data_IF_755732891580
#
_entry.id   IF_755732891580
#
_cell.length_a   1.000
_cell.length_b   1.000
_cell.length_c   1.000
_cell.angle_alpha   90.00
_cell.angle_beta   90.00
_cell.angle_gamma   90.00
#
_symmetry.space_group_name_H-M   'P 1'
#
loop_
_entity.id
_entity.type
_entity.pdbx_description
1 polymer ?
#
# COMPACT_ATOMS: atom_id res chain seq x y z
N UNK A 1 6.86 7.06 -1.38
CA UNK A 1 6.36 5.48 -1.04
C UNK A 1 4.92 6.24 0.03
N UNK A 2 5.83 6.12 0.94
CA UNK A 2 4.53 6.76 2.25
C UNK A 2 3.38 7.64 1.49
N UNK A 3 3.50 8.59 0.63
CA UNK A 3 2.34 9.14 -0.26
C UNK A 3 1.38 8.12 -0.64
N UNK A 4 2.21 7.76 -1.49
CA UNK A 4 1.47 5.98 -2.45
C UNK A 4 0.37 5.20 -0.96
N UNK A 5 1.20 4.86 0.07
CA UNK A 5 0.25 4.18 0.98
C UNK A 5 -0.70 5.04 2.01
N UNK A 6 -0.52 6.00 1.82
CA UNK A 6 -1.39 7.20 2.40
C UNK A 6 -2.75 6.95 1.74
N UNK A 7 -2.13 7.45 0.55
CA UNK A 7 -3.15 7.47 -0.82
C UNK A 7 -4.14 6.18 -1.06
N UNK A 8 -2.98 5.08 -0.65
CA UNK A 8 -4.26 3.43 -0.62
C UNK A 8 -4.84 3.37 0.05
N UNK A 9 -4.46 4.14 0.98
CA UNK A 9 -5.37 3.80 2.82
C UNK A 9 -6.29 4.18 2.83
N UNK A 10 -6.52 5.76 2.15
CA UNK A 10 -7.57 6.31 2.14
C UNK A 10 -8.64 6.07 0.67
N UNK A 11 -8.03 5.57 0.36
CA UNK A 11 -9.48 5.21 -0.67
C UNK A 11 -9.91 3.97 -0.85
N UNK A 12 -9.33 3.16 0.01
CA UNK A 12 -9.21 1.54 0.04
C UNK A 12 -10.19 0.70 1.51
N UNK A 13 -9.61 1.67 2.50
CA UNK A 13 -10.17 1.47 3.97
C UNK A 13 -9.34 -0.05 4.08
N UNK A 14 -8.57 -0.67 3.60
CA UNK A 14 -7.67 -1.74 4.18
C UNK A 14 -6.56 -1.60 5.60
N UNK A 15 -6.55 -2.35 5.83
CA UNK A 15 -5.88 -2.46 7.09
C UNK A 15 -4.37 -2.41 6.56
N UNK A 16 -3.19 -1.33 7.69
CA UNK A 16 -1.70 -1.25 6.98
C UNK A 16 -1.16 -2.53 6.93
N UNK A 17 -1.61 -3.63 7.58
CA UNK A 17 -0.93 -5.20 7.33
C UNK A 17 -1.41 -5.34 6.28
N UNK A 18 -2.42 -5.29 5.56
CA UNK A 18 -3.08 -6.19 4.42
C UNK A 18 -2.01 -5.09 3.24
N UNK A 19 -2.18 -4.07 3.49
CA UNK A 19 -1.86 -3.11 2.29
C UNK A 19 -0.49 -3.22 2.19
N UNK A 20 0.58 -3.49 3.02
CA UNK A 20 2.01 -3.86 3.13
C UNK A 20 2.33 -5.15 2.40
N UNK A 21 1.47 -6.21 2.25
CA UNK A 21 1.79 -7.56 1.99
C UNK A 21 1.03 -7.44 0.26
N UNK A 22 0.58 -6.27 -0.46
CA UNK A 22 0.25 -6.30 -1.61
C UNK A 22 1.15 -6.27 -2.36
N UNK A 23 1.74 -6.96 -3.48
CA UNK A 23 2.49 -7.04 -4.59
C UNK A 23 2.07 -6.21 -6.29
N UNK A 24 3.09 -5.76 -6.82
CA UNK A 24 2.91 -5.01 -7.99
C UNK A 24 1.67 -6.22 -8.59
N UNK A 25 1.54 -6.92 -9.11
CA UNK A 25 0.64 -7.66 -9.90
C UNK A 25 -0.81 -8.06 -9.00
N UNK A 26 -1.22 -7.16 -7.79
CA UNK A 26 -2.55 -7.40 -7.52
C UNK A 26 -2.85 -6.16 -7.59
N UNK A 27 -2.57 -5.05 -8.24
CA UNK A 27 -2.67 -3.80 -8.63
C UNK A 27 -2.94 -2.87 -10.00
N UNK A 28 -2.24 -4.10 -10.71
CA UNK A 28 -2.61 -4.13 -12.40
C UNK A 28 -3.55 -3.69 -12.70
N UNK A 29 -4.46 -4.49 -12.42
CA UNK A 29 -6.18 -4.02 -13.18
C UNK A 29 -6.66 -2.53 -13.15
N UNK A 30 -8.06 -2.60 -12.96
CA UNK A 30 -8.75 -1.57 -12.44
C UNK A 30 -9.24 -2.00 -10.88
N UNK A 31 -9.00 -3.20 -10.38
CA UNK A 31 -9.18 -3.53 -8.98
C UNK A 31 -8.05 -3.80 -8.38
N UNK A 32 -8.12 -3.50 -6.94
CA UNK A 32 -6.45 -4.30 -6.10
C UNK A 32 -7.39 -5.50 -5.43
N UNK A 33 -6.25 -6.30 -5.48
CA UNK A 33 -6.77 -7.54 -4.98
C UNK A 33 -6.48 -7.69 -4.08
N UNK A 34 -6.86 -7.92 -2.87
CA UNK A 34 -5.81 -8.41 -1.34
C UNK A 34 -6.51 -9.53 -0.60
N UNK A 35 -5.88 -10.16 0.26
CA UNK A 35 -6.30 -11.73 0.53
C UNK A 35 -6.13 -10.98 1.99
N UNK A 36 -7.55 -10.59 2.77
CA UNK A 36 -7.39 -10.52 3.87
C UNK A 36 -6.74 -11.41 5.04
N UNK A 37 -6.27 -10.93 6.09
CA UNK A 37 -5.25 -11.66 6.83
C UNK A 37 -6.38 -12.52 7.80
N UNK A 38 -7.23 -11.95 8.53
CA UNK A 38 -8.40 -12.41 9.34
C UNK A 38 -8.56 -13.42 9.34
N UNK A 39 -9.72 -13.35 7.76
CA UNK A 39 -10.20 -14.20 7.07
C UNK A 39 -9.91 -15.16 6.18
N UNK A 40 -8.78 -14.76 5.58
CA UNK A 40 -8.30 -15.22 4.50
C UNK A 40 -9.11 -15.47 3.18
N UNK A 41 -10.03 -14.49 3.06
CA UNK A 41 -10.94 -14.09 1.89
C UNK A 41 -10.39 -13.53 1.73
N UNK A 42 -10.63 -13.22 -0.25
CA UNK A 42 -10.25 -12.48 -0.93
C UNK A 42 -11.21 -11.33 -1.52
N UNK A 43 -10.51 -10.06 -0.59
CA UNK A 43 -11.15 -8.76 -1.10
C UNK A 43 -10.76 -7.94 -2.15
N UNK A 44 -11.62 -7.39 -3.52
CA UNK A 44 -11.73 -7.02 -4.33
C UNK A 44 -12.34 -5.47 -4.67
N UNK A 45 -11.30 -3.99 -4.13
CA UNK A 45 -11.53 -2.81 -4.28
C UNK A 45 -11.39 -2.36 -6.03
N UNK A 46 -12.64 -1.67 -6.37
CA UNK A 46 -12.33 -0.73 -7.63
C UNK A 46 -11.47 0.27 -7.61
N UNK A 47 -10.39 0.62 -8.03
CA UNK A 47 -9.69 1.98 -8.44
C UNK A 47 -10.57 3.12 -8.75
N UNK A 48 -10.49 4.09 -8.15
CA UNK A 48 -10.86 5.71 -8.76
C UNK A 48 -9.76 5.29 -10.06
N UNK A 49 -10.21 6.67 -10.57
CA UNK A 49 -9.16 6.67 -12.21
C UNK A 49 -8.33 7.65 -11.87
N UNK A 50 -8.33 8.33 -10.40
CA UNK A 50 -6.72 9.12 -9.91
C UNK A 50 -5.98 8.32 -9.53
N UNK A 51 -6.43 6.91 -8.84
CA UNK A 51 -5.80 6.52 -7.82
C UNK A 51 -4.57 5.37 -8.68
N UNK A 52 -5.60 4.93 -9.82
CA UNK A 52 -5.11 4.04 -10.71
C UNK A 52 -4.02 4.77 -11.54
N UNK A 53 -4.14 6.25 -12.16
CA UNK A 53 -3.40 6.67 -12.67
C UNK A 53 -2.08 6.74 -11.76
N UNK A 54 -2.12 7.26 -10.32
CA UNK A 54 -1.12 7.88 -9.57
C UNK A 54 -0.53 6.34 -9.56
N UNK A 55 -1.24 5.01 -9.01
CA UNK A 55 -0.67 3.79 -9.18
C UNK A 55 0.25 2.98 -9.64
N UNK A 56 0.07 3.57 -11.42
CA UNK A 56 0.40 3.15 -12.27
C UNK A 56 2.08 4.09 -12.52
N UNK A 57 2.02 5.14 -12.57
CA UNK A 57 3.29 5.77 -12.45
C UNK A 57 4.07 5.22 -11.23
N UNK A 58 3.71 5.29 -10.16
CA UNK A 58 4.29 4.15 -8.83
C UNK A 58 4.87 2.79 -9.02
N UNK A 59 4.36 2.13 -9.98
CA UNK A 59 4.71 0.59 -10.19
C UNK A 59 5.62 0.52 -11.66
N UNK A 60 5.57 1.63 -12.09
CA UNK A 60 6.11 1.65 -13.83
C UNK A 60 7.75 0.39 -14.00
N UNK A 61 8.19 0.75 -12.95
CA UNK A 61 9.61 0.39 -13.02
C UNK A 61 9.91 -0.56 -12.02
N UNK A 62 8.70 -1.44 -11.12
CA UNK A 62 8.69 -2.21 -10.43
C UNK A 62 8.10 -4.01 -11.47
N UNK A 63 8.95 -4.79 -10.74
CA UNK A 63 8.51 -6.48 -11.24
C UNK A 63 7.40 -6.97 -10.44
N UNK A 64 6.63 -7.57 -11.27
CA UNK A 64 4.95 -8.22 -10.59
C UNK A 64 5.01 -8.55 -9.18
N UNK A 65 6.33 -9.57 -9.27
CA UNK A 65 6.36 -10.43 -7.89
C UNK A 65 6.78 -9.30 -6.29
N UNK A 66 7.35 -7.91 -6.94
CA UNK A 66 7.70 -7.49 -5.86
C UNK A 66 6.43 -6.94 -5.28
N UNK A 67 6.53 -6.39 -3.76
CA UNK A 67 6.09 -5.97 -2.86
C UNK A 67 6.09 -3.97 -3.63
N UNK A 68 4.42 -3.65 -3.27
CA UNK A 68 4.25 -2.44 -3.93
C UNK A 68 5.09 -1.32 -2.63
N UNK A 69 5.01 -1.76 -1.43
CA UNK A 69 5.69 -0.77 -0.51
C UNK A 69 7.54 -1.73 0.19
N UNK A 70 8.23 -1.64 -0.90
CA UNK A 70 8.92 -2.54 -0.13
C UNK A 70 10.38 -1.62 1.02
N UNK A 71 10.85 -2.19 1.65
CA UNK A 71 11.43 -1.91 2.45
C UNK A 71 13.22 -1.25 2.24
N UNK A 72 13.89 -0.95 2.64
CA UNK A 72 15.72 -0.18 2.56
C UNK A 72 16.07 -1.30 2.81
N UNK A 73 15.64 -2.18 3.70
CA UNK A 73 16.61 -3.55 3.97
C UNK A 73 16.09 -4.41 3.69
N UNK A 74 16.92 -5.75 3.23
CA UNK A 74 17.23 -6.83 2.76
C UNK A 74 16.49 -7.02 1.12
N UNK A 75 16.59 -7.55 0.37
CA UNK A 75 16.15 -7.80 -1.17
C UNK A 75 14.35 -7.95 -0.96
N UNK A 76 13.69 -7.27 -1.47
CA UNK A 76 12.42 -7.61 -2.33
C UNK A 76 11.24 -7.75 -0.59
N UNK A 77 11.68 -7.32 0.37
CA UNK A 77 10.82 -7.36 2.15
C UNK A 77 10.24 -6.40 1.88
N UNK A 78 9.03 -6.42 2.57
CA UNK A 78 7.90 -5.40 2.89
C UNK A 78 8.31 -4.65 3.56
N UNK A 79 7.98 -3.13 3.63
CA UNK A 79 8.20 -2.14 4.41
C UNK A 79 7.45 -2.82 5.76
N UNK A 80 8.25 -2.36 6.94
CA UNK A 80 7.57 -2.92 8.29
C UNK A 80 6.37 -2.03 8.80
N UNK A 81 5.53 -2.55 9.47
CA UNK A 81 4.21 -2.18 10.10
C UNK A 81 5.00 -0.91 10.71
N UNK A 82 5.77 -0.76 12.07
CA UNK A 82 6.06 -0.18 12.60
C UNK A 82 6.89 0.73 12.19
N UNK A 83 7.74 0.93 11.04
CA UNK A 83 8.00 2.21 10.32
C UNK A 83 7.11 3.03 9.50
N UNK A 84 5.66 2.38 8.84
CA UNK A 84 4.68 3.11 8.36
C UNK A 84 3.98 3.72 9.72
N UNK A 85 3.48 3.35 10.97
CA UNK A 85 3.15 3.62 12.48
C UNK A 85 3.64 4.68 12.94
N UNK A 86 5.57 4.83 12.65
CA UNK A 86 6.13 5.81 13.33
C UNK A 86 6.00 6.85 12.20
N UNK A 87 6.20 6.94 10.63
CA UNK A 87 6.16 7.64 9.65
C UNK A 87 4.36 8.53 10.08
N UNK A 88 3.22 7.72 9.99
CA UNK A 88 2.40 8.26 10.51
C UNK A 88 2.24 9.09 11.30
N UNK A 89 2.28 8.65 12.33
CA UNK A 89 2.60 9.33 14.42
C UNK A 89 3.18 10.64 13.60
N UNK A 90 4.18 10.73 13.01
CA UNK A 90 5.11 11.68 12.54
C UNK A 90 4.51 12.97 11.98
N UNK A 91 3.67 12.30 10.73
CA UNK A 91 3.02 13.04 10.31
C UNK A 91 1.80 13.92 11.11
N UNK A 92 1.31 13.15 11.56
CA UNK A 92 -0.01 14.04 12.60
C UNK A 92 1.00 15.40 13.67
N UNK A 93 1.99 14.81 14.46
CA UNK A 93 2.76 15.65 14.89
C UNK A 93 3.18 16.90 14.36
N UNK A 94 3.48 16.61 13.10
CA UNK A 94 3.68 17.64 11.78
C UNK A 94 2.68 18.84 11.82
N UNK A 95 1.42 17.84 11.46
CA UNK A 95 0.42 18.83 11.18
C UNK A 95 -0.65 19.35 12.75
N UNK A 96 0.04 18.99 14.04
CA UNK A 96 -0.35 19.67 15.03
C UNK A 96 -1.92 19.02 15.80
N UNK A 97 -1.74 17.29 15.07
CA UNK A 97 -3.45 16.34 15.21
C UNK A 97 -2.46 15.57 16.46
N UNK A 98 -3.18 15.52 17.61
CA UNK A 98 -2.56 14.56 18.53
C UNK A 98 -3.97 13.31 18.70
#
# INVERSE_FOLDING_TARGET
KYYMLFLLGINTGFRVGDILKLKVKDVQGWHIKVREQKTGKYKSIKMTRPLKNELREFVKDKELHEYLFQSRVGKNKALSYKTVYWFLKRAAEDLGID
#
